data_IF_480525384602
#
_entry.id   IF_480525384602
#
_cell.length_a   1.000
_cell.length_b   1.000
_cell.length_c   1.000
_cell.angle_alpha   90.00
_cell.angle_beta   90.00
_cell.angle_gamma   90.00
#
_symmetry.space_group_name_H-M   'P 1'
#
loop_
_entity.id
_entity.type
_entity.pdbx_description
1 polymer ?
#
# COMPACT_ATOMS: atom_id res chain seq x y z
N UNK A 1 -20.43 33.10 63.99
CA UNK A 1 -21.01 33.10 62.43
C UNK A 1 -19.55 32.43 61.80
N UNK A 2 -19.58 31.18 61.29
CA UNK A 2 -18.80 31.09 60.50
C UNK A 2 -19.45 30.46 58.93
N UNK A 3 -18.39 31.35 57.94
CA UNK A 3 -18.88 31.17 56.47
C UNK A 3 -17.97 30.27 55.92
N UNK A 4 -18.81 29.51 55.28
CA UNK A 4 -18.44 28.28 54.56
C UNK A 4 -18.37 28.50 53.00
N UNK A 5 -16.99 28.64 53.00
CA UNK A 5 -16.99 28.68 50.96
C UNK A 5 -16.98 27.75 50.26
N UNK A 6 -17.50 27.34 49.37
CA UNK A 6 -17.66 26.37 48.61
C UNK A 6 -16.50 26.29 47.59
N UNK A 7 -15.54 25.27 48.10
CA UNK A 7 -14.33 25.28 46.82
C UNK A 7 -15.11 24.37 45.39
N UNK A 8 -15.38 25.19 44.45
CA UNK A 8 -15.56 24.90 43.05
C UNK A 8 -14.37 24.24 42.53
N UNK A 9 -14.57 22.76 42.58
CA UNK A 9 -13.31 22.22 41.44
C UNK A 9 -13.60 22.14 40.14
N UNK A 10 -13.01 23.69 39.40
CA UNK A 10 -13.14 23.38 37.91
C UNK A 10 -12.47 21.85 37.28
N UNK A 11 -13.34 20.86 37.32
CA UNK A 11 -12.24 20.12 36.45
C UNK A 11 -12.51 20.50 34.98
N UNK A 12 -10.63 20.73 34.57
CA UNK A 12 -10.95 20.92 32.90
C UNK A 12 -10.13 19.42 32.57
N UNK A 13 -11.24 18.98 31.64
CA UNK A 13 -11.12 17.81 30.85
C UNK A 13 -10.20 18.57 29.80
N UNK A 14 -9.00 18.18 29.52
CA UNK A 14 -8.07 17.99 28.80
C UNK A 14 -8.29 16.70 27.88
N UNK A 15 -9.12 16.93 26.61
CA UNK A 15 -8.92 16.45 25.49
C UNK A 15 -7.60 15.76 24.63
N UNK A 16 -7.17 15.03 24.80
CA UNK A 16 -6.04 14.68 24.11
C UNK A 16 -6.49 14.44 22.63
N UNK A 17 -6.31 15.02 21.83
CA UNK A 17 -6.46 15.11 20.24
C UNK A 17 -5.46 13.91 19.68
N UNK A 18 -5.41 12.75 19.58
CA UNK A 18 -4.46 11.62 19.35
C UNK A 18 -4.26 12.01 17.93
N UNK A 19 -3.69 13.01 17.18
CA UNK A 19 -3.09 12.84 16.36
C UNK A 19 -2.72 12.04 15.78
N UNK A 20 -2.96 11.09 14.98
CA UNK A 20 -2.06 10.10 14.73
C UNK A 20 -1.49 10.49 12.99
N UNK A 21 0.11 10.78 12.87
CA UNK A 21 0.55 10.69 12.32
C UNK A 21 0.05 10.68 10.56
N UNK A 22 -0.87 11.27 9.94
CA UNK A 22 -0.97 10.76 8.21
C UNK A 22 -0.14 10.41 7.40
N UNK A 23 0.21 9.17 6.88
CA UNK A 23 1.22 9.28 6.11
C UNK A 23 1.73 9.95 5.09
N UNK A 24 2.58 10.76 4.95
CA UNK A 24 3.13 11.70 3.94
C UNK A 24 3.76 10.83 2.62
N UNK A 25 3.21 10.73 1.43
CA UNK A 25 3.58 9.87 0.03
C UNK A 25 4.25 10.84 -0.88
N UNK A 26 4.96 10.50 -1.58
CA UNK A 26 5.20 10.89 -2.72
C UNK A 26 4.55 10.22 -3.88
N UNK A 27 3.45 11.09 -4.44
CA UNK A 27 2.76 10.61 -5.96
C UNK A 27 3.41 10.16 -6.61
N UNK A 28 3.43 8.60 -7.43
CA UNK A 28 3.95 8.44 -8.25
C UNK A 28 2.69 7.85 -9.53
N UNK A 29 3.27 8.68 -10.55
CA UNK A 29 2.90 8.05 -11.93
C UNK A 29 2.85 6.44 -12.30
N UNK A 30 2.00 6.00 -13.44
CA UNK A 30 2.27 4.53 -13.30
C UNK A 30 3.74 4.44 -13.96
N UNK A 31 3.89 5.36 -15.16
CA UNK A 31 5.31 5.74 -15.77
C UNK A 31 6.73 5.27 -14.76
N UNK A 32 6.21 5.79 -13.69
CA UNK A 32 7.36 6.08 -12.41
C UNK A 32 7.54 4.55 -11.65
N UNK A 33 6.28 4.72 -11.40
CA UNK A 33 6.10 3.02 -11.00
C UNK A 33 6.66 1.75 -11.66
N UNK A 34 6.20 1.80 -12.92
CA UNK A 34 6.79 0.89 -13.39
C UNK A 34 8.16 0.96 -13.78
N UNK A 35 9.09 1.81 -13.97
CA UNK A 35 10.39 2.60 -14.11
C UNK A 35 11.23 1.63 -12.96
N UNK A 36 10.38 2.10 -11.69
CA UNK A 36 11.17 2.02 -10.11
C UNK A 36 10.43 0.93 -9.97
N UNK A 37 10.16 0.22 -9.85
CA UNK A 37 9.83 -1.47 -9.66
C UNK A 37 10.73 -2.05 -9.61
N UNK A 38 11.02 -3.37 -9.31
CA UNK A 38 12.02 -4.43 -9.34
C UNK A 38 11.72 -5.44 -10.31
N UNK A 39 10.04 -5.49 -9.65
CA UNK A 39 9.04 -6.52 -10.53
C UNK A 39 7.44 -5.80 -10.33
N UNK A 40 7.06 -6.50 -11.62
CA UNK A 40 5.85 -6.19 -11.67
C UNK A 40 4.82 -7.65 -11.84
N UNK A 41 3.82 -7.94 -11.00
CA UNK A 41 3.12 -9.30 -11.23
C UNK A 41 1.80 -9.14 -11.52
N UNK A 42 1.39 -9.68 -11.77
CA UNK A 42 -0.19 -10.58 -11.19
C UNK A 42 -0.23 -11.67 -10.49
N UNK A 43 -1.08 -11.65 -9.54
CA UNK A 43 -0.87 -13.25 -8.77
C UNK A 43 -2.23 -13.15 -7.84
N UNK A 44 -2.24 -14.44 -7.66
CA UNK A 44 -3.03 -14.40 -5.93
C UNK A 44 -2.83 -14.42 -4.74
N UNK A 45 -2.88 -14.02 -3.52
CA UNK A 45 -2.71 -14.07 -2.16
C UNK A 45 -2.97 -15.87 -1.95
N UNK A 46 -2.23 -16.51 -1.57
CA UNK A 46 -2.10 -17.72 -1.49
C UNK A 46 -2.25 -17.94 0.31
N UNK A 47 -1.38 -16.89 1.12
CA UNK A 47 -1.06 -17.16 2.92
C UNK A 47 -0.63 -15.76 3.08
N UNK A 48 -0.96 -15.80 4.20
CA UNK A 48 -0.05 -14.26 4.91
C UNK A 48 0.07 -14.92 6.50
N UNK A 49 1.79 -14.65 6.75
CA UNK A 49 2.21 -14.49 8.29
C UNK A 49 2.66 -13.20 8.31
N UNK A 50 2.82 -13.30 9.71
CA UNK A 50 2.90 -11.89 10.89
C UNK A 50 4.19 -12.18 11.35
N UNK A 51 5.37 -11.08 11.54
CA UNK A 51 6.89 -11.50 12.27
C UNK A 51 7.55 -10.01 12.34
N UNK A 52 7.98 -9.80 13.82
CA UNK A 52 8.99 -9.13 13.55
C UNK A 52 10.21 -9.10 12.32
N UNK A 53 10.79 -7.70 12.17
CA UNK A 53 12.01 -7.31 11.52
C UNK A 53 12.33 -6.12 12.19
N UNK A 54 13.00 -6.27 13.12
CA UNK A 54 13.59 -5.37 14.06
C UNK A 54 12.36 -4.95 15.16
N UNK A 55 12.16 -4.15 15.46
CA UNK A 55 11.16 -3.22 16.22
C UNK A 55 9.90 -3.31 15.43
N UNK A 56 9.94 -3.44 14.46
CA UNK A 56 8.59 -3.35 13.57
C UNK A 56 7.81 -5.13 13.11
N UNK A 57 6.74 -4.91 13.01
CA UNK A 57 5.66 -5.88 12.72
C UNK A 57 5.31 -5.73 10.95
N UNK A 58 5.66 -6.75 10.61
CA UNK A 58 5.30 -7.20 8.97
C UNK A 58 4.36 -8.23 9.00
N UNK A 59 3.20 -7.76 8.07
CA UNK A 59 2.60 -8.83 7.04
C UNK A 59 3.80 -9.19 6.15
N UNK A 60 3.34 -10.71 5.89
CA UNK A 60 4.74 -11.45 4.23
C UNK A 60 3.17 -12.03 3.75
N UNK A 61 3.25 -11.76 2.50
CA UNK A 61 1.78 -12.30 2.04
C UNK A 61 2.95 -13.51 1.24
N UNK A 62 2.41 -14.53 1.29
CA UNK A 62 3.21 -15.32 -0.07
C UNK A 62 2.10 -15.31 -1.32
N UNK A 63 2.15 -14.73 -2.56
CA UNK A 63 1.31 -14.30 -3.86
C UNK A 63 2.39 -15.73 -4.51
N UNK A 64 1.19 -16.02 -5.17
CA UNK A 64 1.19 -17.53 -6.67
C UNK A 64 1.29 -16.16 -7.62
N UNK A 65 2.43 -16.74 -8.85
CA UNK A 65 2.16 -15.49 -10.08
C UNK A 65 1.36 -16.42 -10.69
N UNK A 66 0.77 -15.35 -11.25
CA UNK A 66 -0.18 -15.81 -12.51
C UNK A 66 0.15 -14.90 -14.01
N UNK A 67 0.84 -13.54 -13.67
CA UNK A 67 1.51 -13.06 -15.33
C UNK A 67 2.56 -12.13 -14.81
N UNK A 68 3.20 -11.85 -15.28
CA UNK A 68 4.36 -11.09 -14.77
C UNK A 68 4.98 -9.87 -16.05
N UNK A 69 5.42 -9.00 -16.24
CA UNK A 69 5.99 -7.76 -17.20
C UNK A 69 7.00 -7.44 -16.37
N UNK A 70 7.76 -7.67 -15.22
CA UNK A 70 9.11 -7.15 -14.58
C UNK A 70 10.08 -8.31 -13.60
N UNK A 71 10.63 -8.21 -13.52
CA UNK A 71 11.61 -8.88 -12.71
C UNK A 71 12.19 -10.64 -13.20
N UNK A 72 12.72 -11.08 -12.26
CA UNK A 72 13.28 -12.25 -12.74
C UNK A 72 11.76 -13.42 -12.55
N UNK A 73 11.95 -14.41 -13.63
CA UNK A 73 10.61 -15.65 -13.78
C UNK A 73 10.65 -15.99 -12.06
N UNK A 74 9.26 -16.09 -11.59
CA UNK A 74 9.32 -16.55 -10.64
C UNK A 74 7.58 -17.00 -10.46
N UNK A 75 7.59 -18.52 -9.99
CA UNK A 75 6.26 -19.00 -9.69
C UNK A 75 5.45 -18.35 -8.09
N UNK A 76 6.39 -18.17 -7.52
CA UNK A 76 5.60 -17.17 -5.86
C UNK A 76 6.54 -15.97 -5.58
N UNK A 77 6.01 -15.42 -4.89
CA UNK A 77 7.13 -13.79 -4.36
C UNK A 77 6.49 -13.75 -2.90
N UNK A 78 7.13 -13.24 -2.45
CA UNK A 78 6.76 -12.69 -0.64
C UNK A 78 6.91 -11.56 -0.80
N UNK A 79 5.80 -10.92 -0.42
CA UNK A 79 5.65 -9.65 0.09
C UNK A 79 5.08 -8.90 0.90
N UNK A 80 6.08 -7.70 1.60
CA UNK A 80 5.93 -7.69 3.11
C UNK A 80 5.09 -6.10 3.12
N UNK A 81 4.25 -6.16 3.90
CA UNK A 81 3.39 -4.53 4.29
C UNK A 81 3.67 -4.64 5.67
N UNK A 82 3.95 -3.08 6.03
CA UNK A 82 4.03 -2.64 7.21
C UNK A 82 2.80 -3.52 8.39
N UNK A 83 3.06 -3.78 9.76
CA UNK A 83 2.01 -3.99 10.30
C UNK A 83 1.09 -5.59 10.48
N UNK A 84 0.27 -5.21 11.42
CA UNK A 84 0.07 -6.86 12.00
C UNK A 84 -0.12 -7.51 13.32
N UNK A 85 -0.03 -8.59 13.62
CA UNK A 85 -0.22 -8.95 14.84
C UNK A 85 0.85 -9.76 15.21
N UNK A 86 1.34 -10.22 16.30
CA UNK A 86 2.40 -10.82 16.75
C UNK A 86 2.02 -10.98 18.17
N UNK A 87 1.18 -12.12 18.46
CA UNK A 87 0.73 -12.42 20.08
C UNK A 87 -0.30 -11.78 20.38
N UNK A 88 0.56 -10.60 21.89
CA UNK A 88 -0.13 -9.89 22.13
C UNK A 88 0.13 -8.38 21.58
N UNK A 89 1.11 -8.25 20.83
CA UNK A 89 1.49 -6.95 19.68
C UNK A 89 0.82 -6.65 18.68
N UNK A 90 0.55 -5.94 18.59
CA UNK A 90 -0.51 -5.01 17.16
C UNK A 90 0.39 -3.79 16.56
N UNK A 91 0.64 -3.43 15.58
CA UNK A 91 1.40 -2.64 15.03
C UNK A 91 0.34 -2.09 13.86
N UNK A 92 -0.28 -1.02 13.68
CA UNK A 92 -0.88 -0.64 12.26
C UNK A 92 -0.17 1.00 11.90
N UNK A 93 -0.08 0.96 10.93
CA UNK A 93 0.75 1.89 9.74
C UNK A 93 -0.57 2.37 9.03
N UNK A 94 -1.22 3.62 8.95
CA UNK A 94 -1.94 4.24 7.71
C UNK A 94 -1.27 4.09 6.51
N UNK A 95 -2.69 3.82 5.57
CA UNK A 95 -2.07 3.40 4.23
C UNK A 95 -1.17 2.13 4.01
N UNK A 96 -1.46 1.53 4.79
CA UNK A 96 -0.49 0.44 4.85
C UNK A 96 -1.63 -0.87 4.26
N UNK A 97 -1.55 -1.11 3.17
CA UNK A 97 -2.63 -2.23 2.26
C UNK A 97 -2.80 -3.93 2.75
N UNK A 98 -3.84 -3.88 3.14
CA UNK A 98 -4.46 -5.12 3.81
C UNK A 98 -4.75 -6.24 2.37
N UNK A 99 -3.45 -7.49 2.33
CA UNK A 99 -3.79 -8.39 1.57
C UNK A 99 -4.34 -9.93 1.91
N UNK A 100 -5.51 -9.92 1.10
CA UNK A 100 -6.62 -10.74 1.51
C UNK A 100 -6.31 -12.21 0.52
N UNK A 101 -6.10 -13.54 1.68
CA UNK A 101 -5.96 -14.74 1.25
C UNK A 101 -6.50 -15.22 -0.17
N UNK A 102 -6.67 -15.80 -0.84
CA UNK A 102 -7.89 -15.56 -2.10
C UNK A 102 -7.85 -14.77 -3.00
N UNK A 103 -7.63 -13.65 -2.52
CA UNK A 103 -8.03 -12.11 -3.54
C UNK A 103 -6.41 -12.45 -4.97
N UNK A 104 -6.72 -11.13 -5.81
CA UNK A 104 -5.93 -11.56 -6.77
C UNK A 104 -5.60 -10.20 -6.95
N UNK A 105 -4.42 -9.48 -7.14
CA UNK A 105 -3.94 -8.47 -7.46
C UNK A 105 -3.27 -7.97 -8.38
N UNK A 106 -2.86 -6.92 -9.24
CA UNK A 106 -1.68 -6.73 -9.72
C UNK A 106 -0.67 -5.33 -8.35
N UNK A 107 0.40 -6.34 -8.64
CA UNK A 107 1.39 -5.62 -7.78
C UNK A 107 2.73 -4.65 -8.35
N UNK A 108 3.06 -3.34 -7.89
CA UNK A 108 4.20 -3.13 -8.68
C UNK A 108 5.10 -3.50 -7.78
N UNK A 109 6.35 -3.61 -7.61
CA UNK A 109 7.03 -4.45 -6.19
C UNK A 109 8.28 -4.02 -6.41
N UNK A 110 9.17 -3.35 -5.06
CA UNK A 110 10.24 -2.97 -5.11
C UNK A 110 10.89 -3.55 -3.83
N UNK A 111 12.37 -3.91 -3.89
CA UNK A 111 12.95 -5.23 -3.15
C UNK A 111 13.81 -4.02 -3.05
N UNK A 112 14.26 -3.86 -1.46
CA UNK A 112 15.30 -3.63 -0.98
C UNK A 112 16.42 -3.61 -0.82
N UNK A 113 17.66 -3.14 -0.73
CA UNK A 113 18.74 -3.53 -0.45
C UNK A 113 18.71 -5.21 0.83
N UNK A 114 17.59 -4.45 2.08
CA UNK A 114 17.92 -5.51 3.31
C UNK A 114 17.01 -7.05 2.34
N UNK A 115 16.78 -7.04 0.96
CA UNK A 115 16.20 -8.38 0.79
C UNK A 115 14.27 -8.41 1.05
N UNK A 116 13.70 -7.09 1.44
CA UNK A 116 12.27 -7.52 1.51
C UNK A 116 11.87 -6.80 0.50
N UNK A 117 11.02 -7.55 -0.04
CA UNK A 117 10.01 -6.93 -1.25
C UNK A 117 8.60 -6.11 -0.95
N UNK A 118 8.60 -5.04 -1.29
CA UNK A 118 7.45 -4.58 -0.94
C UNK A 118 6.23 -3.68 -1.72
N UNK A 119 5.31 -3.39 -1.64
CA UNK A 119 4.69 -2.53 -2.97
C UNK A 119 5.37 -1.14 -3.12
N UNK A 120 5.41 -0.61 -4.25
CA UNK A 120 6.27 0.68 -4.53
C UNK A 120 5.11 1.90 -4.20
N UNK A 121 5.91 2.57 -3.38
CA UNK A 121 4.76 3.72 -2.86
C UNK A 121 3.62 3.29 -0.87
N UNK A 122 3.78 2.64 -0.70
CA UNK A 122 3.02 2.28 0.00
C UNK A 122 2.06 0.86 -0.24
N UNK A 123 0.83 2.30 -0.79
CA UNK A 123 -0.57 1.68 -1.54
C UNK A 123 -0.12 1.59 -2.96
N UNK A 124 0.16 3.12 -3.53
CA UNK A 124 0.19 3.68 -4.56
C UNK A 124 0.27 2.32 -5.81
N UNK A 125 1.03 1.16 -5.63
CA UNK A 125 1.37 0.26 -6.45
C UNK A 125 0.45 -1.21 -6.50
N UNK A 126 -0.36 -1.05 -5.80
CA UNK A 126 -1.53 -2.31 -5.62
C UNK A 126 -2.82 -1.71 -6.29
N UNK A 127 -3.75 -3.19 -7.26
CA UNK A 127 -4.61 -2.24 -7.53
C UNK A 127 -4.88 -4.07 -7.68
N UNK A 128 -6.78 -3.93 -7.22
CA UNK A 128 -7.11 -5.09 -7.22
C UNK A 128 -7.71 -5.67 -8.58
N UNK A 129 -7.46 -6.72 -8.52
CA UNK A 129 -8.13 -7.81 -10.33
C UNK A 129 -9.35 -8.02 -9.87
N UNK A 130 -10.28 -8.27 -10.60
CA UNK A 130 -11.72 -8.55 -10.59
C UNK A 130 -12.07 -9.16 -12.05
N UNK A 131 -13.15 -10.15 -12.07
CA UNK A 131 -13.80 -10.40 -13.49
C UNK A 131 -14.81 -9.75 -13.35
N UNK A 132 -15.54 -8.99 -14.27
CA UNK A 132 -16.66 -7.92 -14.71
C UNK A 132 -17.73 -9.02 -14.82
N UNK A 133 -18.90 -8.32 -15.19
CA UNK A 133 -20.38 -9.17 -14.73
C UNK A 133 -19.97 -9.45 -16.30
N UNK A 134 -19.20 -9.17 -17.39
CA UNK A 134 -19.29 -9.23 -18.99
C UNK A 134 -18.10 -10.38 -19.40
N UNK A 135 -17.38 -10.63 -18.15
CA UNK A 135 -16.30 -11.53 -18.32
C UNK A 135 -15.01 -10.88 -18.81
N UNK A 136 -14.61 -10.09 -18.76
CA UNK A 136 -13.28 -9.07 -18.39
C UNK A 136 -12.40 -9.03 -17.35
N UNK A 137 -11.56 -8.86 -17.58
CA UNK A 137 -10.67 -8.72 -15.97
C UNK A 137 -10.13 -7.04 -16.18
N UNK A 138 -10.48 -6.86 -14.97
CA UNK A 138 -10.50 -5.22 -14.61
C UNK A 138 -9.49 -5.31 -13.47
N UNK A 139 -8.83 -3.95 -13.60
CA UNK A 139 -8.01 -3.43 -12.50
C UNK A 139 -8.42 -1.94 -11.77
N UNK A 140 -8.46 -2.20 -10.23
CA UNK A 140 -8.85 -0.78 -9.63
C UNK A 140 -8.02 -0.88 -8.55
N UNK A 141 -8.32 0.55 -8.13
CA UNK A 141 -7.26 1.35 -7.16
C UNK A 141 -8.23 2.24 -6.66
N UNK A 142 -9.18 1.90 -5.48
CA UNK A 142 -9.35 3.38 -4.60
C UNK A 142 -8.62 4.91 -4.82
N UNK A 143 -8.70 5.64 -4.65
CA UNK A 143 -8.48 6.74 -4.59
C UNK A 143 -7.36 7.19 -3.09
N UNK A 144 -6.00 7.40 -3.25
CA UNK A 144 -5.27 7.43 -1.92
C UNK A 144 -5.99 8.29 -1.08
N UNK A 145 -5.85 7.90 0.24
CA UNK A 145 -6.67 8.91 1.51
C UNK A 145 -5.37 9.27 2.18
N UNK A 146 -4.18 8.91 2.28
CA UNK A 146 -2.96 9.20 2.63
C UNK A 146 -2.72 11.66 1.91
N UNK A 147 -1.97 11.71 2.22
CA UNK A 147 -1.73 13.09 2.26
C UNK A 147 -0.44 12.63 0.66
N UNK A 148 -0.49 13.10 -0.41
CA UNK A 148 0.09 12.84 -1.63
C UNK A 148 0.96 14.23 -1.67
N UNK A 149 2.40 14.39 -1.82
CA UNK A 149 2.71 15.14 -2.08
C UNK A 149 3.41 15.55 -4.22
N UNK A 150 2.76 16.24 -4.63
CA UNK A 150 3.67 16.30 -5.95
C UNK A 150 5.31 16.19 -6.00
N UNK A 151 5.96 15.49 -6.58
CA UNK A 151 7.45 15.06 -6.69
C UNK A 151 8.32 16.50 -6.79
N UNK A 152 8.02 17.10 -7.41
CA UNK A 152 8.48 18.74 -8.10
C UNK A 152 8.25 19.48 -6.90
N UNK A 153 7.06 19.73 -7.17
CA UNK A 153 6.89 21.59 -5.86
C UNK A 153 6.20 20.76 -4.48
N UNK A 154 6.35 19.53 -4.57
CA UNK A 154 6.26 19.52 -2.98
C UNK A 154 5.03 19.84 -2.18
N UNK A 155 4.33 20.44 -3.44
CA UNK A 155 2.73 20.43 -2.74
C UNK A 155 1.54 19.69 -2.68
N UNK A 156 1.05 19.52 -1.82
CA UNK A 156 -0.19 18.75 -1.67
C UNK A 156 -0.81 18.70 -3.03
N UNK A 157 -1.34 17.47 -3.41
CA UNK A 157 -2.16 16.69 -4.25
C UNK A 157 -3.39 15.48 -4.30
N UNK A 158 -4.35 16.09 -4.68
CA UNK A 158 -5.38 14.63 -4.81
C UNK A 158 -4.95 13.18 -6.23
N UNK A 159 -5.51 12.19 -4.96
CA UNK A 159 -5.45 11.32 -5.93
C UNK A 159 -6.80 11.05 -6.32
N UNK A 160 -7.12 10.02 -7.52
CA UNK A 160 -8.48 9.71 -8.12
C UNK A 160 -8.26 8.13 -8.37
N UNK A 161 -9.79 7.80 -8.26
CA UNK A 161 -9.89 5.94 -8.24
C UNK A 161 -9.35 5.81 -9.44
N UNK A 162 -7.99 4.71 -9.79
CA UNK A 162 -7.89 4.18 -11.19
C UNK A 162 -8.88 2.64 -11.28
N UNK A 163 -9.88 2.69 -12.61
CA UNK A 163 -10.36 1.57 -12.72
C UNK A 163 -10.16 1.84 -14.38
N UNK A 164 -9.69 0.23 -14.94
CA UNK A 164 -9.81 0.18 -16.26
C UNK A 164 -9.39 -1.55 -16.65
N UNK A 165 -9.26 -1.69 -17.85
CA UNK A 165 -9.22 -2.93 -18.39
C UNK A 165 -7.85 -3.46 -18.15
N UNK A 166 -7.72 -4.76 -17.74
CA UNK A 166 -6.28 -5.49 -17.15
C UNK A 166 -5.47 -5.23 -18.56
N UNK A 167 -5.89 -5.21 -19.89
CA UNK A 167 -5.72 -5.93 -21.32
C UNK A 167 -4.85 -3.78 -21.64
N UNK A 168 -5.61 -3.10 -20.85
CA UNK A 168 -5.05 -1.74 -21.01
C UNK A 168 -4.04 -1.55 -20.25
N UNK A 169 -4.20 -1.68 -18.92
CA UNK A 169 -3.34 -1.78 -17.88
C UNK A 169 -1.62 -2.43 -18.52
N UNK A 170 -1.82 -3.65 -18.69
CA UNK A 170 -0.91 -4.25 -19.36
C UNK A 170 0.04 -3.86 -20.50
N UNK A 171 -0.95 -2.85 -21.48
CA UNK A 171 -0.57 -2.08 -22.64
C UNK A 171 0.20 -0.90 -21.90
N UNK A 172 -0.30 -0.28 -21.18
CA UNK A 172 0.50 0.78 -20.91
C UNK A 172 2.11 0.54 -19.61
N UNK A 173 1.73 -0.34 -19.38
CA UNK A 173 3.13 -1.37 -18.31
C UNK A 173 4.16 -1.60 -19.69
N UNK A 174 4.01 -2.31 -20.41
CA UNK A 174 4.62 -2.67 -21.09
C UNK A 174 5.50 -1.40 -22.30
N UNK A 175 4.69 -0.32 -22.31
CA UNK A 175 4.85 1.04 -23.15
C UNK A 175 5.99 1.65 -22.25
N UNK A 176 5.37 2.10 -20.99
CA UNK A 176 6.32 2.35 -19.62
C UNK A 176 8.07 1.57 -19.64
N UNK A 177 8.08 0.28 -19.50
CA UNK A 177 9.28 -0.43 -19.61
C UNK A 177 10.01 -0.39 -21.64
N UNK A 178 9.12 0.11 -22.15
CA UNK A 178 10.18 0.13 -23.52
C UNK A 178 10.13 1.34 -23.45
N UNK A 179 10.09 2.61 -22.98
CA UNK A 179 10.72 4.22 -23.14
C UNK A 179 11.47 3.83 -22.29
N UNK A 180 11.69 3.33 -21.08
CA UNK A 180 13.00 3.27 -20.14
C UNK A 180 14.46 2.89 -20.71
N UNK A 181 14.17 1.96 -21.97
CA UNK A 181 15.44 1.58 -22.62
C UNK A 181 16.53 2.28 -23.53
N UNK A 182 15.78 3.90 -23.63
CA UNK A 182 16.45 4.80 -25.04
C UNK A 182 17.74 5.42 -23.74
#
# INVERSE_FOLDING_TARGET
MTAKFPLRVLAFSVAAVLCSPAATLIRLSMEEMAQKSTAIVRGKVVSTRTAFRGPMIYTFATIQVEEQWKGAPAATVEVATPGGRVGNQEQSFSGSPKLTPGASYLFFLWTGKNGMTQIIGLCQGLFDVRLSATGEWMVSRPAITEMLLDPQTRQPVSDDPAVMRLKEMSARISRALAGSMK
#
